data_IF_864970010657
#
_entry.id   IF_864970010657
#
_cell.length_a   1.000
_cell.length_b   1.000
_cell.length_c   1.000
_cell.angle_alpha   90.00
_cell.angle_beta   90.00
_cell.angle_gamma   90.00
#
_symmetry.space_group_name_H-M   'P 1'
#
loop_
_entity.id
_entity.type
_entity.pdbx_description
1 polymer ?
#
# COMPACT_ATOMS: atom_id res chain seq x y z
N UNK A 1 -19.91 -24.64 11.52
CA UNK A 1 -18.49 -24.53 10.49
C UNK A 1 -17.60 -24.72 11.81
N UNK A 2 -16.66 -25.46 11.78
CA UNK A 2 -15.26 -26.13 12.59
C UNK A 2 -14.43 -24.98 12.38
N UNK A 3 -13.80 -24.74 13.72
CA UNK A 3 -12.39 -23.99 13.97
C UNK A 3 -11.17 -23.91 13.27
N UNK A 4 -11.17 -25.27 12.49
CA UNK A 4 -10.49 -25.19 11.58
C UNK A 4 -10.46 -25.11 10.32
N UNK A 5 -11.69 -25.43 9.93
CA UNK A 5 -12.37 -24.48 8.72
C UNK A 5 -12.20 -23.13 8.41
N UNK A 6 -12.28 -22.39 9.50
CA UNK A 6 -13.02 -20.87 9.78
C UNK A 6 -10.98 -20.63 9.63
N UNK A 7 -10.24 -21.35 10.05
CA UNK A 7 -8.89 -20.60 10.46
C UNK A 7 -7.99 -20.68 9.04
N UNK A 8 -8.67 -21.79 8.03
CA UNK A 8 -7.90 -22.04 6.67
C UNK A 8 -8.76 -21.03 5.88
N UNK A 9 -9.97 -20.84 5.70
CA UNK A 9 -10.60 -19.63 4.92
C UNK A 9 -10.15 -18.57 5.23
N UNK A 10 -9.35 -17.88 6.86
CA UNK A 10 -8.97 -16.45 6.66
C UNK A 10 -7.45 -16.98 6.85
N UNK A 11 -6.82 -17.88 6.48
CA UNK A 11 -5.10 -17.98 6.32
C UNK A 11 -5.58 -17.91 4.53
N UNK A 12 -6.34 -18.23 3.57
CA UNK A 12 -6.87 -17.96 2.31
C UNK A 12 -6.88 -16.79 1.41
N UNK A 13 -7.75 -16.42 2.71
CA UNK A 13 -8.57 -14.64 2.25
C UNK A 13 -7.21 -13.94 2.84
N UNK A 14 -6.34 -13.64 3.77
CA UNK A 14 -5.44 -13.37 4.11
C UNK A 14 -4.17 -13.35 2.89
N UNK A 15 -3.89 -14.45 2.61
CA UNK A 15 -2.99 -14.61 1.27
C UNK A 15 -3.40 -14.06 0.07
N UNK A 16 -4.55 -13.72 -0.25
CA UNK A 16 -5.35 -13.37 -1.35
C UNK A 16 -5.04 -11.88 -1.26
N UNK A 17 -5.94 -11.49 -0.34
CA UNK A 17 -5.53 -10.07 0.16
C UNK A 17 -4.10 -8.67 -0.03
N UNK A 18 -3.12 -9.75 0.58
CA UNK A 18 -1.89 -9.04 0.73
C UNK A 18 -1.46 -9.01 -0.79
N UNK A 19 -1.71 -10.23 -1.76
CA UNK A 19 -1.48 -10.55 -3.16
C UNK A 19 -2.15 -9.28 -3.85
N UNK A 20 -3.45 -9.12 -3.62
CA UNK A 20 -4.20 -8.02 -4.66
C UNK A 20 -3.67 -6.30 -4.14
N UNK A 21 -3.08 -6.36 -2.85
CA UNK A 21 -2.56 -5.05 -2.41
C UNK A 21 -0.91 -4.94 -2.97
N UNK A 22 -0.06 -5.78 -3.44
CA UNK A 22 1.14 -5.88 -3.76
C UNK A 22 0.93 -5.65 -5.51
N UNK A 23 -0.36 -6.31 -6.15
CA UNK A 23 -0.63 -6.14 -7.30
C UNK A 23 -1.03 -4.27 -7.47
N UNK A 24 -2.03 -3.97 -6.58
CA UNK A 24 -2.41 -2.52 -6.78
C UNK A 24 -1.41 -1.66 -6.95
N UNK A 25 -0.59 -2.27 -5.89
CA UNK A 25 0.52 -0.70 -5.58
C UNK A 25 1.52 -0.77 -6.88
N UNK A 26 2.04 -2.31 -7.09
CA UNK A 26 2.61 -2.15 -8.75
C UNK A 26 2.25 -1.65 -9.94
N UNK A 27 0.37 -1.76 -9.90
CA UNK A 27 0.13 -1.19 -10.86
C UNK A 27 -0.01 0.49 -10.99
N UNK A 28 -0.24 1.16 -9.84
CA UNK A 28 -0.29 2.55 -9.23
C UNK A 28 0.93 2.92 -9.35
N UNK A 29 2.55 2.61 -9.51
CA UNK A 29 3.33 3.10 -9.60
C UNK A 29 3.74 2.59 -10.85
N UNK A 30 3.09 1.41 -11.57
CA UNK A 30 3.59 1.22 -13.01
C UNK A 30 2.95 2.59 -14.64
N UNK A 31 1.90 3.04 -13.80
CA UNK A 31 0.90 3.73 -14.31
C UNK A 31 1.44 5.25 -14.36
N UNK A 32 2.36 5.29 -14.02
CA UNK A 32 3.59 6.72 -13.43
C UNK A 32 2.58 7.73 -12.93
N UNK A 33 1.62 7.48 -12.25
CA UNK A 33 0.85 8.70 -11.68
C UNK A 33 1.22 9.16 -10.36
N UNK A 34 1.79 8.05 -9.76
CA UNK A 34 2.24 8.13 -8.49
C UNK A 34 3.53 7.36 -8.69
N UNK A 35 4.40 8.09 -7.49
CA UNK A 35 5.57 7.64 -7.45
C UNK A 35 5.32 6.35 -6.15
N UNK A 36 7.12 5.50 -5.82
CA UNK A 36 6.61 4.56 -5.06
C UNK A 36 6.01 4.76 -3.86
N UNK A 37 6.51 5.65 -2.49
CA UNK A 37 6.01 5.90 -1.65
C UNK A 37 4.52 6.22 -1.58
N UNK A 38 4.23 7.19 -2.88
CA UNK A 38 2.75 7.55 -2.56
C UNK A 38 1.83 6.62 -3.25
N UNK A 39 2.78 5.25 -3.99
CA UNK A 39 1.63 4.32 -4.56
C UNK A 39 1.27 3.14 -3.87
N UNK A 40 2.19 2.85 -2.26
CA UNK A 40 2.41 2.01 -1.66
C UNK A 40 0.96 2.75 0.01
N UNK A 41 1.68 4.26 0.47
CA UNK A 41 0.25 5.05 1.13
C UNK A 41 -0.68 4.62 0.76
N UNK A 42 -1.11 5.34 -0.99
CA UNK A 42 -2.38 5.03 -0.83
C UNK A 42 -3.49 3.91 -1.13
N UNK A 43 -2.30 2.45 -1.79
CA UNK A 43 -3.02 1.10 -1.32
C UNK A 43 -3.06 0.95 -0.08
N UNK A 44 -2.40 1.06 0.99
CA UNK A 44 -2.99 0.67 2.27
C UNK A 44 -4.03 1.63 2.87
N UNK A 45 -3.98 3.03 2.62
CA UNK A 45 -4.90 3.39 3.13
C UNK A 45 -6.02 3.71 2.51
N UNK A 46 -6.47 3.30 1.30
CA UNK A 46 -7.77 2.59 1.15
C UNK A 46 -8.37 1.49 0.60
N UNK A 47 -7.55 0.89 0.91
CA UNK A 47 -7.39 -0.80 1.56
C UNK A 47 -8.03 -0.97 2.90
N UNK A 48 -8.01 -0.52 4.25
CA UNK A 48 -8.28 -0.27 5.19
C UNK A 48 -8.88 0.85 6.05
N UNK A 49 -9.26 1.82 4.85
CA UNK A 49 -9.79 2.89 5.40
C UNK A 49 -9.56 3.38 6.34
N UNK A 50 -8.28 3.73 6.37
CA UNK A 50 -7.13 4.99 6.82
C UNK A 50 -7.79 6.38 7.10
N UNK A 51 -8.70 6.72 6.02
CA UNK A 51 -9.39 8.16 6.49
C UNK A 51 -8.75 9.27 6.05
N UNK A 52 -7.34 9.48 5.69
CA UNK A 52 -6.88 10.37 4.35
C UNK A 52 -7.58 10.35 2.81
N UNK A 53 -7.61 11.79 3.19
CA UNK A 53 -7.87 11.94 1.26
C UNK A 53 -6.68 11.72 0.65
N UNK A 54 -7.12 11.83 -0.87
CA UNK A 54 -6.04 11.13 -2.12
C UNK A 54 -5.22 12.50 -1.72
N UNK A 55 -5.13 13.64 -1.39
CA UNK A 55 -4.65 15.25 -1.72
C UNK A 55 -3.28 14.52 -0.45
N UNK A 56 -4.11 14.32 0.27
CA UNK A 56 -3.30 14.01 2.06
C UNK A 56 -2.07 12.83 2.05
N UNK A 57 -2.74 11.79 1.20
CA UNK A 57 -1.65 10.90 0.57
C UNK A 57 -0.79 11.47 -0.12
N UNK A 58 -0.76 11.86 -0.87
CA UNK A 58 0.05 12.71 -1.73
C UNK A 58 1.24 13.52 -1.10
N UNK A 59 0.68 14.61 -0.41
CA UNK A 59 1.48 15.47 0.66
C UNK A 59 1.96 14.66 1.65
N UNK A 60 1.53 13.85 1.92
CA UNK A 60 2.37 13.35 3.34
C UNK A 60 3.64 11.85 2.50
N UNK A 61 3.11 11.63 1.61
CA UNK A 61 3.95 10.12 0.74
C UNK A 61 5.36 10.81 -0.09
N UNK A 62 4.64 12.31 -0.73
CA UNK A 62 5.74 12.64 -1.75
C UNK A 62 6.77 12.99 -1.87
N UNK A 63 7.52 13.41 -0.33
CA UNK A 63 8.79 13.62 0.11
C UNK A 63 9.60 12.68 0.29
N UNK A 64 8.94 11.42 0.18
CA UNK A 64 9.73 9.90 0.37
C UNK A 64 10.24 9.29 -1.23
N UNK A 65 9.43 10.02 -1.77
CA UNK A 65 9.61 9.75 -3.42
C UNK A 65 11.19 10.32 -3.97
N UNK A 66 11.20 9.72 -4.86
CA UNK A 66 12.80 9.77 -5.77
C UNK A 66 13.93 9.63 -4.35
N UNK A 67 14.01 8.90 -3.53
CA UNK A 67 14.79 8.58 -2.72
C UNK A 67 15.14 10.08 -1.95
N UNK A 68 13.72 10.60 -0.68
CA UNK A 68 13.67 11.52 0.37
C UNK A 68 14.66 12.63 -0.36
N UNK A 69 14.40 13.02 -1.68
CA UNK A 69 14.50 14.24 -2.19
C UNK A 69 15.54 14.07 -2.66
N UNK A 70 15.62 13.32 -3.30
CA UNK A 70 17.10 12.76 -4.34
C UNK A 70 18.17 12.52 -3.93
N UNK A 71 18.30 12.68 -2.52
CA UNK A 71 19.58 12.58 -1.24
C UNK A 71 19.80 11.03 -1.23
N UNK A 72 19.45 10.21 -2.03
CA UNK A 72 19.31 8.28 -2.13
C UNK A 72 19.54 7.73 -0.93
N UNK A 73 18.82 8.07 0.28
CA UNK A 73 18.91 7.20 1.42
C UNK A 73 18.01 6.64 1.86
N UNK A 74 16.23 7.41 2.36
CA UNK A 74 15.91 6.16 2.57
C UNK A 74 14.76 5.55 1.46
N UNK A 75 14.82 4.10 1.05
CA UNK A 75 13.65 3.44 -0.10
C UNK A 75 12.24 4.34 -0.01
N UNK A 76 11.80 4.83 -0.78
CA UNK A 76 10.19 5.83 -0.83
C UNK A 76 9.49 4.48 -0.34
N UNK A 77 9.31 3.25 -1.05
CA UNK A 77 8.63 2.20 -0.97
C UNK A 77 8.37 1.67 0.77
N UNK A 78 9.37 1.70 1.36
CA UNK A 78 9.83 1.53 2.86
C UNK A 78 9.05 2.75 3.59
N UNK A 79 9.04 3.25 3.22
CA UNK A 79 8.94 4.82 3.42
C UNK A 79 7.13 4.84 3.60
N UNK A 80 6.83 4.54 2.40
CA UNK A 80 4.98 4.91 2.36
C UNK A 80 4.50 3.33 2.93
N UNK A 81 4.87 2.44 3.31
CA UNK A 81 4.96 0.87 3.95
C UNK A 81 4.69 1.76 5.33
N UNK A 82 5.94 2.24 5.89
CA UNK A 82 5.89 2.61 7.37
C UNK A 82 5.00 3.52 7.97
N UNK A 83 4.44 4.88 7.08
CA UNK A 83 3.36 5.49 7.49
C UNK A 83 2.43 4.65 7.28
N UNK A 84 1.83 4.01 6.19
CA UNK A 84 0.66 3.12 6.10
C UNK A 84 0.52 2.67 7.18
N UNK A 85 1.30 2.01 7.45
CA UNK A 85 0.89 0.94 8.94
C UNK A 85 0.64 1.38 10.40
N UNK A 86 2.11 2.76 10.33
CA UNK A 86 1.12 3.69 11.47
C UNK A 86 0.18 4.61 11.57
N UNK A 87 -0.71 4.81 9.82
CA UNK A 87 -1.47 5.02 9.68
C UNK A 87 -2.44 4.25 10.32
N UNK A 88 -2.80 2.95 9.92
CA UNK A 88 -3.59 2.22 10.08
C UNK A 88 -3.73 1.35 11.61
N UNK A 89 -2.63 1.00 11.98
CA UNK A 89 -2.56 0.68 13.64
C UNK A 89 -2.42 1.66 14.56
N UNK A 90 -2.54 2.97 13.78
CA UNK A 90 -2.12 3.57 15.35
C UNK A 90 -3.70 4.38 15.60
N UNK A 91 -5.06 4.41 14.55
CA UNK A 91 -5.82 5.53 14.73
C UNK A 91 -7.13 4.81 15.67
N UNK A 92 -6.59 4.00 16.75
CA UNK A 92 -7.38 3.38 18.08
C UNK A 92 -6.37 3.37 19.16
N UNK A 93 -5.18 4.11 19.37
CA UNK A 93 -4.44 3.69 20.52
C UNK A 93 -3.89 5.06 20.64
N UNK A 94 -4.11 5.58 21.90
CA UNK A 94 -3.55 6.79 22.49
C UNK A 94 -2.39 6.72 22.83
N UNK A 95 -1.55 8.05 23.35
CA UNK A 95 0.03 8.22 22.38
C UNK A 95 0.71 7.14 23.63
N UNK A 96 0.24 6.60 24.57
CA UNK A 96 1.10 5.57 25.17
C UNK A 96 1.64 4.03 24.27
N UNK A 97 1.36 4.43 22.81
CA UNK A 97 1.89 3.27 22.28
C UNK A 97 2.77 3.42 21.44
N UNK A 98 2.90 4.38 21.12
CA UNK A 98 4.10 5.18 20.54
C UNK A 98 5.99 3.87 20.29
N UNK A 99 5.66 3.41 21.39
CA UNK A 99 6.66 2.38 21.56
C UNK A 99 6.22 1.33 20.75
N UNK A 100 5.24 0.54 20.76
CA UNK A 100 4.76 -0.63 19.31
C UNK A 100 4.42 -0.15 17.88
N UNK A 101 4.11 1.44 17.86
CA UNK A 101 4.20 1.68 16.77
C UNK A 101 5.89 1.46 15.68
N UNK A 102 6.78 2.01 17.19
CA UNK A 102 7.94 1.88 16.47
C UNK A 102 8.77 0.61 16.26
N UNK A 103 8.09 -0.35 17.01
CA UNK A 103 8.65 -1.98 16.77
C UNK A 103 7.98 -2.58 15.36
N UNK A 104 6.83 -1.72 15.45
CA UNK A 104 6.49 -2.30 13.71
C UNK A 104 7.05 -1.28 12.53
N UNK A 105 7.49 -0.51 12.37
CA UNK A 105 8.68 0.36 11.96
C UNK A 105 9.80 -0.77 11.79
N UNK A 106 10.65 -0.57 13.00
CA UNK A 106 11.60 -1.75 13.06
C UNK A 106 11.42 -3.11 12.38
N UNK A 107 10.27 -3.88 12.37
CA UNK A 107 10.13 -4.97 11.72
C UNK A 107 10.06 -4.99 10.11
N UNK A 108 9.19 -4.00 9.62
CA UNK A 108 9.04 -3.49 8.14
C UNK A 108 10.31 -3.82 7.53
N UNK A 109 11.51 -2.25 8.66
CA UNK A 109 12.82 -2.24 8.07
C UNK A 109 13.67 -3.84 7.91
N UNK A 110 13.57 -4.36 9.15
CA UNK A 110 14.57 -5.52 9.33
C UNK A 110 14.00 -6.58 8.37
N UNK A 111 12.68 -6.93 7.97
CA UNK A 111 12.21 -7.86 7.07
C UNK A 111 12.65 -7.32 4.96
N UNK A 112 12.14 -5.75 5.46
CA UNK A 112 12.98 -5.04 3.99
C UNK A 112 14.95 -5.56 3.78
N UNK A 113 15.25 -5.30 4.76
CA UNK A 113 16.66 -5.20 4.82
C UNK A 113 16.91 -6.93 4.59
N UNK A 114 16.02 -7.28 5.11
CA UNK A 114 16.69 -9.11 4.93
C UNK A 114 16.36 -9.54 3.39
N UNK A 115 15.09 -9.28 2.97
CA UNK A 115 14.92 -9.45 1.73
C UNK A 115 15.52 -8.87 0.36
N UNK A 116 16.36 -7.64 0.66
CA UNK A 116 16.55 -7.05 -0.38
C UNK A 116 18.50 -6.59 0.17
N UNK A 117 18.50 -6.44 1.46
CA UNK A 117 20.31 -6.51 2.08
C UNK A 117 20.11 -5.28 2.24
N UNK A 118 19.58 -3.62 2.15
CA UNK A 118 19.61 -2.73 2.31
C UNK A 118 18.10 -1.83 2.51
N UNK A 119 18.22 -0.91 2.83
CA UNK A 119 17.53 0.16 3.34
C UNK A 119 17.31 1.22 2.39
N UNK A 120 18.75 1.29 1.94
CA UNK A 120 18.92 2.77 0.91
C UNK A 120 18.86 3.23 -0.06
N UNK A 121 17.98 3.60 -0.86
CA UNK A 121 17.79 3.54 -2.33
C UNK A 121 18.67 3.53 -2.97
N UNK A 122 19.84 4.12 -2.67
CA UNK A 122 21.23 4.51 -3.51
C UNK A 122 21.59 2.85 -3.31
N UNK A 123 22.03 2.32 -2.40
CA UNK A 123 22.64 1.06 -3.08
C UNK A 123 21.46 -0.12 -2.96
N UNK A 124 20.35 0.17 -2.92
CA UNK A 124 19.12 -0.71 -3.81
C UNK A 124 19.55 -0.93 -5.30
N UNK A 125 19.19 0.49 -5.34
CA UNK A 125 19.46 0.84 -7.03
C UNK A 125 20.80 0.84 -7.83
N UNK A 126 21.59 0.61 -6.94
CA UNK A 126 23.08 0.63 -7.73
C UNK A 126 23.35 -0.03 -8.85
N UNK A 127 23.43 -0.92 -9.06
CA UNK A 127 23.63 -1.85 -9.77
C UNK A 127 22.70 -1.92 -10.97
N UNK A 128 21.34 -0.95 -10.90
CA UNK A 128 19.95 -0.84 -12.11
C UNK A 128 20.36 0.87 -12.54
N UNK A 129 21.35 1.68 -11.75
CA UNK A 129 21.21 3.32 -12.39
C UNK A 129 20.96 3.54 -13.46
N UNK A 130 21.78 3.19 -14.03
CA UNK A 130 22.05 3.65 -15.35
C UNK A 130 21.37 3.15 -16.58
N UNK A 131 20.25 2.29 -16.57
CA UNK A 131 19.62 2.24 -16.80
C UNK A 131 17.91 2.20 -16.37
N UNK A 132 17.01 3.16 -17.09
CA UNK A 132 16.40 3.91 -16.88
C UNK A 132 14.98 2.66 -16.80
N UNK A 133 14.97 1.73 -17.74
CA UNK A 133 13.82 0.81 -17.94
C UNK A 133 14.61 -0.08 -16.44
N UNK A 134 15.41 -0.91 -16.53
CA UNK A 134 15.77 -2.09 -15.04
C UNK A 134 15.49 -1.23 -14.25
N UNK A 135 16.21 0.25 -13.64
CA UNK A 135 15.85 1.04 -12.13
C UNK A 135 14.43 1.21 -12.39
N UNK A 136 13.20 1.29 -13.19
CA UNK A 136 11.88 1.75 -13.38
C UNK A 136 11.26 0.05 -12.48
N UNK A 137 11.50 -1.08 -13.43
CA UNK A 137 10.59 -2.44 -12.86
C UNK A 137 11.89 -3.00 -11.75
N UNK A 138 12.87 -2.44 -11.15
CA UNK A 138 13.47 -2.80 -9.78
C UNK A 138 12.69 -1.71 -8.96
N UNK A 139 12.08 -0.46 -9.17
CA UNK A 139 11.29 0.20 -7.83
C UNK A 139 9.79 -0.41 -8.08
N UNK A 140 9.46 -0.58 -9.48
CA UNK A 140 8.10 -1.07 -9.14
C UNK A 140 8.04 -2.52 -8.31
N UNK A 141 8.74 -3.29 -8.62
CA UNK A 141 9.23 -4.62 -7.90
C UNK A 141 8.73 -4.43 -5.98
N UNK A 142 10.02 -3.14 -5.79
CA UNK A 142 10.49 -2.62 -4.31
C UNK A 142 8.99 -2.18 -3.64
N UNK A 143 8.27 -1.68 -4.76
CA UNK A 143 6.85 -1.02 -4.35
C UNK A 143 6.02 -2.28 -4.04
N UNK A 144 5.56 -2.85 -5.20
CA UNK A 144 4.62 -4.06 -4.04
C UNK A 144 5.15 -4.82 -3.28
N UNK A 145 6.43 -5.44 -3.23
CA UNK A 145 7.04 -6.08 -2.02
C UNK A 145 7.22 -5.25 -0.34
N UNK A 146 7.29 -4.20 -0.63
CA UNK A 146 6.64 -2.75 0.64
C UNK A 146 5.78 -3.24 0.91
N UNK A 147 4.78 -2.81 0.02
CA UNK A 147 3.26 -3.22 0.36
C UNK A 147 2.66 -4.41 0.33
N UNK A 148 3.21 -5.16 0.51
CA UNK A 148 3.20 -6.94 0.95
C UNK A 148 3.79 -7.20 2.14
N UNK A 149 4.74 -6.92 2.84
CA UNK A 149 5.41 -6.66 3.78
C UNK A 149 4.43 -6.14 5.02
N UNK A 150 3.96 -4.47 4.87
CA UNK A 150 2.64 -3.90 5.17
C UNK A 150 1.88 -4.86 5.43
N UNK A 151 1.03 -4.67 4.62
CA UNK A 151 -0.35 -5.26 4.67
C UNK A 151 -0.14 -6.87 5.29
N UNK A 152 0.94 -7.52 5.19
CA UNK A 152 1.12 -8.76 6.35
C UNK A 152 0.85 -8.25 7.26
N UNK A 153 1.83 -7.37 8.27
CA UNK A 153 1.87 -6.94 9.38
C UNK A 153 0.52 -6.38 10.16
N UNK A 154 0.02 -5.97 9.41
CA UNK A 154 -1.32 -4.83 9.89
C UNK A 154 -2.41 -6.08 9.72
N UNK A 155 -2.21 -6.97 8.83
CA UNK A 155 -3.33 -8.22 9.12
C UNK A 155 -3.10 -8.85 10.32
N UNK A 156 -1.93 -9.38 10.57
CA UNK A 156 -1.36 -10.05 11.59
C UNK A 156 -1.64 -9.10 12.66
N UNK A 157 -1.20 -8.35 13.04
CA UNK A 157 -1.88 -6.90 14.02
C UNK A 157 -3.28 -7.03 14.41
N UNK A 158 -4.44 -7.00 13.25
CA UNK A 158 -5.67 -6.50 13.36
C UNK A 158 -6.06 -7.60 12.47
N UNK A 159 -6.41 -9.30 12.50
CA UNK A 159 -6.70 -9.97 11.58
C UNK A 159 -8.37 -9.71 11.02
N UNK A 160 -9.13 -9.03 12.22
CA UNK A 160 -10.67 -8.47 11.77
C UNK A 160 -10.41 -7.52 10.27
N UNK A 161 -9.67 -7.17 9.92
CA UNK A 161 -9.57 -6.37 8.57
C UNK A 161 -8.78 -6.90 7.13
N UNK A 162 -9.34 -8.51 7.46
CA UNK A 162 -9.11 -9.40 6.53
C UNK A 162 -10.73 -9.30 6.01
N UNK A 163 -10.51 -8.50 4.65
CA UNK A 163 -11.85 -8.37 3.98
C UNK A 163 -11.82 -10.12 2.80
N UNK A 164 -13.11 -10.86 3.18
CA UNK A 164 -13.36 -11.79 2.66
C UNK A 164 -13.82 -11.57 1.26
N UNK A 165 -13.04 -11.78 0.59
CA UNK A 165 -12.95 -12.03 -1.10
C UNK A 165 -14.02 -10.93 -2.03
N UNK A 166 -15.29 -10.31 -1.03
CA UNK A 166 -16.49 -9.50 -1.54
C UNK A 166 -16.18 -7.85 -1.05
N UNK A 167 -15.28 -7.27 -1.87
CA UNK A 167 -15.90 -5.62 -1.91
C UNK A 167 -15.17 -4.93 -3.18
N UNK A 168 -14.63 -5.65 -3.92
CA UNK A 168 -13.87 -4.79 -4.76
C UNK A 168 -14.49 -4.26 -6.23
N UNK A 169 -15.38 -4.86 -6.62
CA UNK A 169 -16.00 -4.43 -7.99
C UNK A 169 -17.45 -3.72 -7.81
N UNK A 170 -18.48 -4.06 -6.70
CA UNK A 170 -19.81 -3.50 -7.07
C UNK A 170 -19.69 -2.02 -6.44
N UNK A 171 -18.59 -1.46 -5.61
CA UNK A 171 -19.36 -0.67 -5.72
C UNK A 171 -18.61 0.72 -6.61
N UNK A 172 -17.41 0.08 -7.52
CA UNK A 172 -17.42 1.05 -8.83
C UNK A 172 -18.51 0.96 -10.15
N UNK A 173 -18.96 -0.21 -9.94
CA UNK A 173 -20.53 -0.62 -10.97
C UNK A 173 -21.59 0.22 -10.96
N UNK A 174 -22.20 0.80 -9.32
CA UNK A 174 -23.00 1.35 -9.56
C UNK A 174 -22.78 2.66 -9.28
N UNK A 175 -21.67 3.31 -9.26
CA UNK A 175 -21.38 4.92 -9.72
C UNK A 175 -21.38 5.08 -10.62
N UNK A 176 -20.85 4.03 -11.69
CA UNK A 176 -20.22 4.98 -13.18
C UNK A 176 -21.79 4.46 -13.87
N UNK A 177 -22.66 3.33 -13.33
CA UNK A 177 -24.28 2.84 -14.02
C UNK A 177 -25.16 4.20 -13.15
N UNK A 178 -25.16 4.98 -12.24
CA UNK A 178 -25.95 6.00 -11.79
C UNK A 178 -25.46 6.89 -12.36
N UNK A 179 -24.16 7.63 -12.68
CA UNK A 179 -23.74 9.06 -13.29
C UNK A 179 -24.11 8.77 -15.50
N UNK A 180 -24.06 7.74 -15.23
CA UNK A 180 -24.72 7.35 -16.99
C UNK A 180 -25.87 7.28 -17.32
N UNK A 181 -26.93 7.24 -16.41
CA UNK A 181 -28.14 7.47 -16.66
C UNK A 181 -28.52 8.64 -16.60
N UNK A 182 -27.89 9.23 -15.48
CA UNK A 182 -28.56 10.65 -14.92
C UNK A 182 -27.89 11.54 -16.09
N UNK A 183 -26.85 11.44 -16.81
CA UNK A 183 -26.52 12.49 -18.51
C UNK A 183 -27.27 12.40 -19.57
N UNK A 184 -28.05 10.93 -19.51
CA UNK A 184 -29.22 10.36 -20.61
C UNK A 184 -30.40 10.99 -20.66
N UNK A 185 -31.22 11.16 -19.40
CA UNK A 185 -32.03 12.00 -19.20
C UNK A 185 -31.85 13.38 -19.41
N UNK A 186 -30.78 13.98 -19.17
CA UNK A 186 -30.57 15.49 -19.58
C UNK A 186 -30.74 15.81 -20.62
N UNK A 187 -30.29 15.13 -21.36
CA UNK A 187 -30.41 14.98 -23.04
C UNK A 187 -31.68 15.14 -23.84
N UNK A 188 -32.27 14.70 -23.40
CA UNK A 188 -33.87 14.29 -23.76
C UNK A 188 -34.85 15.21 -23.32
N UNK A 189 -34.71 16.08 -22.48
CA UNK A 189 -35.63 17.20 -21.87
C UNK A 189 -35.22 18.27 -22.31
N UNK A 190 -34.30 18.78 -23.63
CA UNK A 190 -34.34 19.59 -24.29
C UNK A 190 -34.76 19.40 -25.54
#
# INVERSE_FOLDING_TARGET
MSEAAVQYDVDTGLEKQVLDLKKRSVKLYESRRYLCSEAVLFTLNHAFDGGLSHDQVIAMAAPFSMAMGESGCLCGALSGAVLGTGLILGQKRSGRQRRILRQHAAELHNRFKLAHGATCCRVLTKKVRQDKRAHFRHCASLTGEAAEMAARLILQARPELVQSAQAGSEAKKISGFKGLVLNLTQRFAR
#
